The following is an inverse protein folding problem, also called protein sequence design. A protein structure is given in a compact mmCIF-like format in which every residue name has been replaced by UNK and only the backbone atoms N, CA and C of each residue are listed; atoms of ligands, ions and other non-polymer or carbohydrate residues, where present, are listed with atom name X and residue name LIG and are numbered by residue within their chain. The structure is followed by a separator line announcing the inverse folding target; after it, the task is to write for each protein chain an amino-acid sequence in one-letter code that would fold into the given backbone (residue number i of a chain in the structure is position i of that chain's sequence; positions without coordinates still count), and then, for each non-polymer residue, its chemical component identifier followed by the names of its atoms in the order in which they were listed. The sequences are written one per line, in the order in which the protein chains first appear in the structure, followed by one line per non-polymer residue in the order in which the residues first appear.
data_IF_649127747209
#
_entry.id   IF_649127747209
#
_cell.length_a   1.000
_cell.length_b   1.000
_cell.length_c   1.000
_cell.angle_alpha   90.00
_cell.angle_beta   90.00
_cell.angle_gamma   90.00
#
_symmetry.space_group_name_H-M   'P 1'
#
loop_
_entity.id
_entity.type
_entity.pdbx_description
1 polymer ?
#
# COMPACT_ATOMS: atom_id res chain seq x y z
N UNK A 1 14.68 -6.31 8.21
CA UNK A 1 14.26 -6.30 6.66
C UNK A 1 13.34 -5.76 6.11
N UNK A 2 13.70 -4.99 5.33
CA UNK A 2 12.33 -4.18 4.72
C UNK A 2 11.33 -4.95 3.87
N UNK A 3 10.07 -4.21 3.38
CA UNK A 3 9.29 -4.78 2.36
C UNK A 3 9.72 -3.96 0.95
N UNK A 4 9.17 -4.51 -0.08
CA UNK A 4 8.94 -3.84 -1.11
C UNK A 4 7.86 -3.38 -1.80
N UNK A 5 7.26 -2.38 -2.61
CA UNK A 5 6.17 -2.17 -3.55
C UNK A 5 6.57 -2.26 -4.89
N UNK A 6 5.91 -3.31 -5.51
CA UNK A 6 5.75 -3.83 -7.01
C UNK A 6 4.80 -3.08 -7.82
N UNK A 7 4.98 -2.36 -8.72
CA UNK A 7 3.92 -2.54 -10.03
C UNK A 7 3.73 -3.29 -10.72
N UNK A 8 2.28 -3.99 -10.36
CA UNK A 8 2.22 -5.46 -11.17
C UNK A 8 1.34 -4.87 -12.82
N UNK A 9 1.41 -5.33 -13.49
CA UNK A 9 0.69 -5.40 -15.02
C UNK A 9 0.91 -7.34 -15.75
N UNK A 10 -0.48 -6.60 -16.39
CA UNK A 10 -0.32 -8.06 -17.16
C UNK A 10 0.77 -7.62 -18.33
N UNK A 11 1.28 -8.63 -19.00
CA UNK A 11 1.68 -8.45 -20.65
C UNK A 11 1.74 -9.72 -21.33
N UNK A 12 0.25 -10.07 -21.95
CA UNK A 12 0.52 -11.06 -22.64
C UNK A 12 -0.37 -11.92 -21.97
N UNK A 13 0.14 -12.86 -21.72
CA UNK A 13 -0.19 -14.20 -20.84
C UNK A 13 0.60 -13.84 -19.48
N UNK A 14 1.59 -13.35 -19.20
CA UNK A 14 2.41 -13.43 -18.03
C UNK A 14 2.10 -12.41 -16.88
N UNK A 15 2.62 -12.09 -15.44
CA UNK A 15 2.46 -11.47 -15.45
C UNK A 15 4.09 -10.38 -14.47
N UNK A 16 3.96 -9.11 -14.90
CA UNK A 16 5.60 -8.22 -15.17
C UNK A 16 5.59 -7.74 -14.03
N UNK A 17 6.88 -7.15 -13.80
CA UNK A 17 6.84 -5.74 -12.38
C UNK A 17 7.23 -4.45 -13.80
N UNK A 18 6.00 -4.10 -13.87
CA UNK A 18 6.03 -2.53 -14.48
C UNK A 18 5.35 -1.93 -14.52
N UNK A 19 5.60 -0.39 -14.01
CA UNK A 19 4.86 0.68 -13.77
C UNK A 19 3.40 1.17 -15.00
N UNK A 20 4.72 1.14 -16.29
CA UNK A 20 4.16 2.20 -17.74
C UNK A 20 3.13 0.79 -18.57
N UNK A 21 2.12 1.34 -19.08
CA UNK A 21 1.90 0.17 -20.07
C UNK A 21 2.51 -0.04 -21.16
N UNK A 22 2.01 -0.89 -21.83
CA UNK A 22 3.08 -1.25 -23.47
C UNK A 22 4.15 -1.31 -23.49
N UNK A 23 5.01 -1.71 -21.54
CA UNK A 23 6.27 -1.84 -21.57
C UNK A 23 6.32 -3.30 -20.92
N UNK A 24 7.57 -4.28 -21.31
CA UNK A 24 8.02 -5.31 -20.95
C UNK A 24 8.51 -5.15 -19.89
N UNK A 25 8.83 -5.82 -18.84
CA UNK A 25 9.28 -5.91 -17.17
C UNK A 25 9.63 -7.39 -17.08
N UNK A 26 9.91 -7.35 -15.73
CA UNK A 26 10.71 -8.56 -15.03
C UNK A 26 9.42 -9.45 -14.98
N UNK A 27 9.13 -10.95 -15.08
CA UNK A 27 8.55 -11.80 -15.02
C UNK A 27 8.40 -11.83 -13.28
N UNK A 28 7.48 -11.77 -13.31
CA UNK A 28 6.59 -11.69 -11.44
C UNK A 28 6.65 -13.29 -11.19
N UNK A 29 6.53 -13.64 -11.49
CA UNK A 29 6.56 -15.12 -11.06
C UNK A 29 8.16 -15.63 -10.83
N UNK A 30 9.48 -14.95 -12.01
CA UNK A 30 10.78 -15.50 -11.68
C UNK A 30 11.32 -14.38 -10.21
N UNK A 31 10.92 -13.34 -10.25
CA UNK A 31 10.77 -12.43 -8.95
C UNK A 31 10.62 -13.06 -7.70
N UNK A 32 9.31 -13.85 -7.66
CA UNK A 32 9.23 -14.58 -6.61
C UNK A 32 10.11 -16.03 -5.72
N UNK A 33 10.63 -16.21 -7.04
CA UNK A 33 11.24 -17.70 -6.39
C UNK A 33 12.82 -16.94 -5.70
N UNK A 34 12.87 -15.85 -5.78
CA UNK A 34 14.17 -15.16 -4.77
C UNK A 34 13.91 -14.19 -3.90
N UNK A 35 12.11 -14.06 -3.65
CA UNK A 35 11.93 -13.34 -2.66
C UNK A 35 11.71 -13.88 -1.36
N UNK A 36 12.78 -13.18 -0.18
CA UNK A 36 12.39 -13.52 1.29
C UNK A 36 12.81 -12.75 2.03
N UNK A 37 11.99 -11.62 1.98
CA UNK A 37 12.27 -10.21 3.26
C UNK A 37 10.75 -9.29 2.96
N UNK A 38 10.49 -8.24 3.68
CA UNK A 38 9.59 -7.76 4.29
C UNK A 38 8.49 -7.90 3.63
N UNK A 39 7.26 -6.68 4.11
CA UNK A 39 5.88 -7.15 3.24
C UNK A 39 5.67 -6.43 2.30
N UNK A 40 5.36 -7.35 1.17
CA UNK A 40 5.28 -6.79 -0.43
C UNK A 40 3.70 -6.10 -0.60
N UNK A 41 3.77 -4.77 -0.74
CA UNK A 41 2.94 -4.34 -1.64
C UNK A 41 2.69 -4.22 -2.85
N UNK A 42 1.39 -5.29 -3.58
CA UNK A 42 0.93 -5.67 -4.84
C UNK A 42 0.41 -4.32 -5.51
N UNK A 43 0.75 -3.38 -5.60
CA UNK A 43 0.48 -2.28 -6.85
C UNK A 43 -0.23 -2.47 -8.37
N UNK A 44 -1.41 -3.01 -8.10
CA UNK A 44 -2.53 -3.57 -9.12
C UNK A 44 -2.18 -2.15 -10.75
N UNK A 45 -1.93 -2.17 -11.79
CA UNK A 45 -1.45 -1.37 -12.69
C UNK A 45 -2.60 -1.89 -14.26
N UNK A 46 -2.96 -3.09 -13.97
CA UNK A 46 -3.85 -3.96 -15.20
C UNK A 46 -5.14 -4.44 -14.30
N UNK A 47 -6.46 -4.32 -14.77
CA UNK A 47 -7.44 -4.37 -13.91
C UNK A 47 -7.55 -6.18 -13.86
N UNK A 48 -8.57 -6.97 -13.07
CA UNK A 48 -8.48 -8.25 -13.17
C UNK A 48 -7.29 -9.33 -12.82
N UNK A 49 -6.43 -8.64 -12.88
CA UNK A 49 -5.12 -9.81 -12.98
C UNK A 49 -4.76 -10.40 -11.25
N UNK A 50 -5.51 -10.07 -10.44
CA UNK A 50 -5.73 -9.81 -8.79
C UNK A 50 -5.78 -11.70 -8.53
N UNK A 51 -6.77 -12.52 -8.99
CA UNK A 51 -6.73 -13.52 -8.91
C UNK A 51 -5.30 -14.30 -9.39
N UNK A 52 -4.97 -13.92 -10.13
CA UNK A 52 -3.51 -14.47 -10.65
C UNK A 52 -2.64 -14.12 -9.91
N UNK A 53 -2.54 -13.24 -9.61
CA UNK A 53 -1.38 -12.94 -8.37
C UNK A 53 -1.49 -13.28 -7.10
N UNK A 54 -2.64 -13.97 -6.54
CA UNK A 54 -3.09 -14.51 -5.39
C UNK A 54 -2.39 -15.59 -5.83
N UNK A 55 -2.91 -16.38 -6.93
CA UNK A 55 -2.49 -18.00 -7.14
C UNK A 55 -0.69 -18.09 -6.89
N UNK A 56 0.01 -16.87 -7.54
CA UNK A 56 1.01 -16.92 -7.27
C UNK A 56 2.16 -16.79 -6.20
N UNK A 57 1.36 -15.70 -5.21
CA UNK A 57 1.83 -15.17 -3.97
C UNK A 57 1.15 -16.44 -3.06
N UNK A 58 0.12 -17.53 -3.40
CA UNK A 58 -0.01 -18.69 -2.69
C UNK A 58 1.23 -19.70 -2.83
N UNK A 59 1.34 -19.94 -4.03
CA UNK A 59 2.48 -20.44 -4.80
C UNK A 59 3.82 -21.01 -4.25
N UNK A 60 3.67 -19.48 -4.07
CA UNK A 60 5.56 -19.46 -3.33
C UNK A 60 5.46 -18.74 -2.14
N UNK A 61 4.08 -18.97 -1.10
CA UNK A 61 4.53 -18.93 0.24
C UNK A 61 4.39 -17.62 0.69
N UNK A 62 3.86 -16.25 0.13
CA UNK A 62 3.86 -15.04 0.76
C UNK A 62 3.02 -15.04 1.55
N UNK A 63 3.49 -14.74 2.81
CA UNK A 63 2.34 -14.25 4.10
C UNK A 63 1.74 -12.85 4.36
N UNK A 64 3.08 -11.96 4.18
CA UNK A 64 3.02 -10.90 4.71
C UNK A 64 2.67 -9.87 3.29
N UNK A 65 1.68 -9.36 2.70
CA UNK A 65 0.92 -8.91 1.46
C UNK A 65 -0.08 -8.08 2.13
N UNK A 66 -0.30 -7.00 0.78
CA UNK A 66 -1.26 -6.15 0.45
C UNK A 66 -1.76 -5.87 -0.84
N UNK A 67 -2.92 -5.79 -1.22
CA UNK A 67 -2.79 -5.11 -2.65
C UNK A 67 -3.04 -3.71 -2.84
N UNK A 68 -3.20 -2.62 -3.37
CA UNK A 68 -3.20 -1.35 -3.71
C UNK A 68 -3.19 -1.16 -5.24
N UNK A 69 -4.43 0.00 -5.09
CA UNK A 69 -4.62 0.41 -6.38
C UNK A 69 -5.76 -0.48 -7.42
N UNK A 70 -5.94 -1.93 -6.70
CA UNK A 70 -7.33 -2.38 -7.47
C UNK A 70 -8.31 -1.77 -7.51
N UNK A 71 -9.23 -1.68 -8.78
CA UNK A 71 -10.36 -1.11 -8.75
C UNK A 71 -11.81 -1.50 -7.68
N UNK A 72 -12.08 -0.37 -7.76
CA UNK A 72 -13.41 -0.85 -6.22
C UNK A 72 -14.61 -1.79 -6.71
N UNK A 73 -14.85 -2.47 -7.77
CA UNK A 73 -15.53 -3.61 -8.25
C UNK A 73 -14.50 -4.53 -7.76
N UNK A 74 -13.12 -4.75 -8.02
CA UNK A 74 -12.39 -6.08 -7.36
C UNK A 74 -12.05 -6.16 -6.05
N UNK A 75 -12.22 -4.72 -5.66
CA UNK A 75 -12.07 -5.14 -4.01
C UNK A 75 -12.92 -5.83 -3.50
N UNK A 76 -14.15 -4.99 -4.35
CA UNK A 76 -15.53 -5.60 -3.67
C UNK A 76 -15.59 -7.51 -3.78
N UNK A 77 -15.30 -8.09 -4.91
CA UNK A 77 -15.07 -8.93 -5.48
C UNK A 77 -13.80 -10.14 -4.29
N UNK A 78 -13.05 -9.61 -4.05
CA UNK A 78 -11.94 -9.71 -3.58
C UNK A 78 -12.48 -10.04 -2.11
N UNK A 79 -13.07 -8.94 -1.61
CA UNK A 79 -12.99 -9.03 0.18
C UNK A 79 -14.03 -9.82 0.54
N UNK A 80 -15.62 -10.23 -0.62
CA UNK A 80 -16.22 -11.15 -0.30
C UNK A 80 -16.15 -12.99 -0.30
N UNK A 81 -15.05 -12.74 -1.37
CA UNK A 81 -14.14 -14.27 -1.29
C UNK A 81 -13.58 -14.45 0.35
N UNK A 82 -13.54 -13.35 1.28
CA UNK A 82 -12.60 -13.42 2.34
C UNK A 82 -10.86 -12.80 2.27
N UNK A 83 -10.82 -11.94 0.99
CA UNK A 83 -9.54 -11.51 1.15
C UNK A 83 -9.45 -9.90 1.77
N UNK A 84 -8.72 -9.77 3.06
CA UNK A 84 -8.70 -9.04 3.59
C UNK A 84 -7.16 -7.75 3.48
N UNK A 85 -5.96 -8.44 2.92
CA UNK A 85 -5.29 -7.48 2.63
C UNK A 85 -5.14 -6.70 1.12
N UNK A 86 -5.90 -5.90 1.70
CA UNK A 86 -6.49 -5.11 0.59
C UNK A 86 -5.89 -3.59 0.98
N UNK A 87 -5.59 -2.53 0.65
CA UNK A 87 -5.58 -1.07 0.85
C UNK A 87 -6.78 -0.38 0.32
N UNK A 88 -7.21 0.28 0.92
CA UNK A 88 -8.03 1.40 0.07
C UNK A 88 -7.25 3.08 0.43
N UNK A 89 -7.30 3.87 -0.61
CA UNK A 89 -6.54 5.06 -0.43
C UNK A 89 -7.59 5.83 0.05
N UNK A 90 -6.26 6.81 1.37
CA UNK A 90 -6.80 7.78 2.00
C UNK A 90 -6.08 8.88 1.79
N UNK A 91 -6.74 9.78 1.18
CA UNK A 91 -5.89 11.29 0.35
C UNK A 91 -6.70 12.49 0.65
N UNK A 92 -6.53 13.91 0.44
CA UNK A 92 -6.61 14.96 0.57
C UNK A 92 -8.20 15.36 -0.40
N UNK A 93 -8.06 13.89 -2.17
CA UNK A 93 -9.18 13.97 -2.56
C UNK A 93 -10.25 12.95 -2.32
N UNK A 94 -9.92 11.84 -1.21
CA UNK A 94 -10.76 10.71 -1.36
C UNK A 94 -10.82 10.57 0.12
N UNK A 95 -11.56 10.83 0.65
CA UNK A 95 -12.36 10.76 2.20
C UNK A 95 -12.43 9.17 2.61
N UNK A 96 -12.66 9.50 4.04
CA UNK A 96 -12.63 8.04 5.27
C UNK A 96 -13.85 7.64 4.70
N UNK A 97 -15.21 7.96 4.40
CA UNK A 97 -16.25 7.39 3.95
C UNK A 97 -16.78 5.76 3.30
N UNK A 98 -15.61 5.81 2.41
CA UNK A 98 -15.26 4.27 1.52
C UNK A 98 -14.69 3.14 2.72
N UNK A 99 -13.77 4.28 2.92
CA UNK A 99 -13.08 2.72 4.28
C UNK A 99 -13.98 2.62 5.19
N UNK A 100 -14.53 3.09 6.10
CA UNK A 100 -15.76 2.80 6.72
C UNK A 100 -16.77 2.30 6.95
N UNK A 101 -17.00 2.31 5.09
CA UNK A 101 -18.10 1.18 4.34
C UNK A 101 -17.69 -0.24 4.52
N UNK A 102 -16.34 0.08 4.53
CA UNK A 102 -15.44 -1.14 4.49
C UNK A 102 -14.86 -2.18 5.26
N UNK A 103 -15.10 -1.59 6.70
CA UNK A 103 -14.41 -2.09 7.77
C UNK A 103 -15.05 -3.51 8.23
N UNK A 104 -13.99 -4.31 8.51
CA UNK A 104 -14.15 -5.64 8.80
C UNK A 104 -13.78 -6.51 7.34
N UNK A 105 -13.55 -5.87 6.54
CA UNK A 105 -13.68 -6.58 4.72
C UNK A 105 -12.33 -6.20 4.40
N UNK A 106 -12.09 -4.98 4.54
CA UNK A 106 -10.26 -4.91 3.74
C UNK A 106 -9.43 -4.15 5.30
N UNK A 107 -8.41 -4.42 5.59
CA UNK A 107 -7.54 -4.11 6.72
C UNK A 107 -6.52 -2.64 6.31
N UNK A 108 -5.77 -2.27 5.58
CA UNK A 108 -5.21 -1.59 5.39
C UNK A 108 -5.71 -0.38 4.57
N UNK A 109 -5.02 1.35 4.98
CA UNK A 109 -4.89 2.51 4.41
C UNK A 109 -4.07 3.15 3.82
N UNK A 110 -3.88 3.30 2.66
CA UNK A 110 -3.25 3.62 1.95
C UNK A 110 -2.77 5.24 1.94
N UNK A 111 -2.48 5.84 2.85
CA UNK A 111 -2.49 7.21 3.26
C UNK A 111 -1.30 7.69 2.40
N UNK A 112 -1.93 8.72 1.59
CA UNK A 112 -1.17 9.57 0.35
C UNK A 112 -1.73 10.94 0.65
N UNK A 113 -0.48 11.76 0.05
CA UNK A 113 -0.36 13.23 0.74
C UNK A 113 -0.18 13.69 -0.98
N UNK A 114 -0.89 13.91 -1.95
CA UNK A 114 -0.54 14.22 -3.26
C UNK A 114 -0.53 16.05 -3.36
N UNK A 115 -0.67 16.66 -2.40
CA UNK A 115 -0.62 18.29 -1.93
C UNK A 115 -0.17 18.39 -0.38
N UNK A 116 -0.89 17.85 0.30
CA UNK A 116 -0.86 17.82 1.67
C UNK A 116 -1.39 16.00 2.80
N UNK A 117 -0.85 16.12 3.62
CA UNK A 117 -1.08 15.24 4.44
C UNK A 117 -2.38 15.00 4.94
N UNK A 118 -3.20 14.10 4.26
CA UNK A 118 -4.93 14.10 5.13
C UNK A 118 -4.95 13.66 6.32
N UNK A 119 -3.81 13.16 7.11
CA UNK A 119 -4.59 12.54 8.36
C UNK A 119 -4.37 13.58 9.31
N UNK A 120 -5.53 13.12 10.28
CA UNK A 120 -5.63 14.18 11.68
C UNK A 120 -5.88 13.24 12.89
N UNK A 121 -5.53 13.33 13.63
CA UNK A 121 -5.66 12.70 15.13
C UNK A 121 -6.89 11.90 15.08
N UNK A 122 -8.50 12.92 14.77
CA UNK A 122 -9.43 12.17 15.07
C UNK A 122 -9.58 11.39 14.15
N UNK A 123 -9.45 11.82 12.85
CA UNK A 123 -9.61 10.32 11.83
C UNK A 123 -8.71 9.04 11.71
N UNK A 124 -7.87 9.46 12.76
CA UNK A 124 -6.75 8.32 12.62
C UNK A 124 -7.25 7.36 13.90
N UNK A 125 -7.67 7.76 15.39
CA UNK A 125 -8.26 7.37 16.10
C UNK A 125 -8.96 6.72 15.74
N UNK A 126 -10.44 7.49 14.74
CA UNK A 126 -11.62 6.56 14.58
C UNK A 126 -11.49 5.15 13.64
N UNK A 127 -10.41 5.35 12.76
CA UNK A 127 -9.97 4.30 11.72
C UNK A 127 -9.01 3.37 12.36
N UNK A 128 -8.47 3.56 13.75
CA UNK A 128 -7.63 2.63 14.40
C UNK A 128 -8.68 1.77 15.31
N UNK A 129 -9.93 2.64 16.16
CA UNK A 129 -10.80 1.57 16.57
C UNK A 129 -11.02 0.62 15.51
N UNK A 130 -11.32 0.72 14.21
CA UNK A 130 -12.13 -0.34 13.53
C UNK A 130 -11.10 -1.06 12.98
N UNK A 131 -9.91 -1.19 13.38
CA UNK A 131 -8.93 -2.25 13.52
C UNK A 131 -8.28 -2.14 11.86
N UNK A 132 -7.98 -1.24 11.43
CA UNK A 132 -7.17 -0.50 10.29
C UNK A 132 -5.87 -0.51 10.70
N UNK A 133 -5.04 -1.02 9.80
CA UNK A 133 -3.52 -0.69 9.69
C UNK A 133 -3.65 0.41 8.25
N UNK A 134 -2.03 0.97 8.83
CA UNK A 134 -1.72 2.23 8.04
C UNK A 134 -0.35 2.23 7.51
N UNK A 135 -0.32 2.44 6.21
CA UNK A 135 0.71 2.84 5.55
C UNK A 135 0.92 4.21 4.82
N UNK A 136 1.73 5.12 5.30
CA UNK A 136 2.23 6.21 5.07
C UNK A 136 2.93 6.53 3.65
N UNK A 137 2.25 6.89 2.98
CA UNK A 137 3.00 7.35 2.07
C UNK A 137 3.86 8.44 1.82
N UNK A 138 5.18 8.27 2.14
CA UNK A 138 6.08 9.34 2.18
C UNK A 138 6.46 10.40 1.47
N UNK A 139 6.16 11.86 1.79
CA UNK A 139 6.17 13.21 1.08
C UNK A 139 6.81 12.85 -0.41
N UNK A 140 8.60 12.14 -0.22
CA UNK A 140 8.96 12.79 -1.51
C UNK A 140 8.65 12.15 -2.69
N UNK A 141 7.74 10.75 -2.48
CA UNK A 141 6.85 9.93 -3.44
C UNK A 141 6.47 10.73 -4.19
N UNK A 142 5.38 12.12 -3.38
CA UNK A 142 4.79 12.57 -4.23
C UNK A 142 5.42 14.13 -4.50
N UNK A 143 7.26 14.16 -4.65
CA UNK A 143 7.66 15.26 -5.19
C UNK A 143 7.91 16.34 -4.09
N UNK A 144 7.29 15.91 -2.84
CA UNK A 144 7.46 16.87 -1.49
C UNK A 144 8.63 16.49 -0.59
N UNK A 145 10.03 16.81 -1.11
CA UNK A 145 11.04 16.39 -0.36
C UNK A 145 10.65 16.97 1.14
N UNK A 146 10.80 18.57 0.65
CA UNK A 146 10.65 19.52 1.89
C UNK A 146 9.82 19.51 3.23
N UNK A 147 9.30 18.61 2.75
CA UNK A 147 7.55 18.41 3.73
C UNK A 147 8.39 17.13 5.00
N UNK A 148 9.47 16.41 4.07
CA UNK A 148 9.39 14.73 5.20
C UNK A 148 9.69 15.85 6.36
N UNK A 149 10.06 16.09 7.22
CA UNK A 149 10.82 16.42 8.36
C UNK A 149 9.64 17.18 9.21
N UNK A 150 8.83 18.12 8.41
CA UNK A 150 7.33 18.95 8.78
C UNK A 150 5.91 18.06 9.02
N UNK A 151 6.36 16.74 8.59
CA UNK A 151 4.94 15.87 8.45
C UNK A 151 5.22 14.67 9.58
N UNK A 152 6.88 14.48 9.51
CA UNK A 152 7.23 13.47 10.48
C UNK A 152 6.63 14.16 12.22
N UNK A 153 6.78 15.32 12.35
CA UNK A 153 7.08 16.09 13.75
C UNK A 153 5.39 16.14 13.72
N UNK A 154 5.05 16.39 12.85
CA UNK A 154 3.23 16.72 13.00
C UNK A 154 2.62 15.29 13.43
N UNK A 155 3.10 14.13 12.61
CA UNK A 155 2.81 12.88 13.15
C UNK A 155 2.99 12.73 15.16
N UNK A 156 4.31 12.57 15.05
CA UNK A 156 4.78 12.46 16.07
C UNK A 156 4.05 13.56 17.34
N UNK A 157 3.89 14.67 16.74
CA UNK A 157 3.25 15.68 18.10
C UNK A 157 1.54 15.26 17.94
N UNK A 158 0.87 14.81 16.95
CA UNK A 158 -0.45 14.27 17.18
C UNK A 158 -0.26 12.46 17.37
N UNK A 159 0.64 11.92 17.81
CA UNK A 159 0.72 10.83 18.38
C UNK A 159 0.18 9.60 17.28
N UNK A 160 0.30 10.56 16.18
CA UNK A 160 -0.25 9.26 14.86
C UNK A 160 1.26 8.23 14.46
N UNK A 161 1.07 7.16 14.18
CA UNK A 161 1.68 6.07 13.90
C UNK A 161 1.21 5.36 13.13
N UNK A 162 1.98 4.53 12.44
CA UNK A 162 2.14 3.88 10.93
C UNK A 162 2.66 2.27 11.23
N UNK A 163 1.43 1.36 10.52
CA UNK A 163 1.80 -0.09 10.47
C UNK A 163 3.17 0.26 9.74
N UNK A 164 3.38 0.62 8.67
CA UNK A 164 4.34 0.84 7.32
C UNK A 164 4.35 2.05 6.72
N UNK A 165 5.77 2.19 6.30
CA UNK A 165 6.30 3.29 5.48
C UNK A 165 6.39 3.37 3.82
N UNK A 166 5.94 3.69 3.19
CA UNK A 166 6.41 3.39 1.72
C UNK A 166 7.15 4.66 1.50
N UNK A 167 8.61 4.30 1.36
CA UNK A 167 9.65 5.74 1.21
C UNK A 167 10.74 4.64 0.43
N UNK A 168 11.37 5.95 0.12
CA UNK A 168 13.06 5.72 -1.06
C UNK A 168 13.99 5.40 -0.48
N UNK A 169 14.83 4.25 -0.59
CA UNK A 169 15.90 3.72 0.03
C UNK A 169 16.77 5.11 0.96
N UNK A 170 17.09 5.50 -0.19
CA UNK A 170 17.91 7.01 0.86
C UNK A 170 17.35 7.63 1.61
N UNK A 171 15.88 7.36 2.03
CA UNK A 171 15.49 8.16 3.26
C UNK A 171 14.90 7.31 4.22
N UNK A 172 15.06 5.93 3.71
CA UNK A 172 14.86 5.23 5.57
C UNK A 172 15.48 5.64 6.56
N UNK A 173 16.33 5.96 6.86
CA UNK A 173 17.23 6.18 7.99
C UNK A 173 16.03 7.83 8.74
N UNK A 174 15.84 9.14 8.06
CA UNK A 174 14.93 9.94 8.41
C UNK A 174 13.48 9.02 8.81
N UNK A 175 13.47 8.05 8.65
CA UNK A 175 11.79 7.38 8.85
C UNK A 175 12.45 6.81 10.02
N UNK A 176 13.34 5.85 10.28
CA UNK A 176 14.08 4.77 11.46
C UNK A 176 14.09 5.34 12.79
N UNK A 177 13.75 7.02 13.28
CA UNK A 177 13.42 7.37 14.68
C UNK A 177 12.32 7.75 14.57
N UNK A 178 11.87 6.76 15.26
CA UNK A 178 11.12 7.01 16.86
C UNK A 178 9.61 6.82 16.18
N UNK A 179 9.09 6.52 14.70
CA UNK A 179 7.89 6.41 14.06
C UNK A 179 7.11 5.19 13.91
N UNK A 180 7.94 4.15 14.31
CA UNK A 180 7.01 2.50 14.03
C UNK A 180 6.86 1.82 15.67
#
# INVERSE_FOLDING_TARGET
EYGVELDLRDYGERLILQHDPFKDGEDFEEYLKHYNHGTMILNIKSERIEHKVLELIQKYNIKKYFFLDSSFPMIYLLSKSGEKNIALRFSEFEGIDTILNMKGKVEWIWVDCFTKLPITAENYKLLKEHGFKFCLVSPELQGQNEKLEYYKKYLQDEGISFDAICTKVYNIDKWNSKLL
#
